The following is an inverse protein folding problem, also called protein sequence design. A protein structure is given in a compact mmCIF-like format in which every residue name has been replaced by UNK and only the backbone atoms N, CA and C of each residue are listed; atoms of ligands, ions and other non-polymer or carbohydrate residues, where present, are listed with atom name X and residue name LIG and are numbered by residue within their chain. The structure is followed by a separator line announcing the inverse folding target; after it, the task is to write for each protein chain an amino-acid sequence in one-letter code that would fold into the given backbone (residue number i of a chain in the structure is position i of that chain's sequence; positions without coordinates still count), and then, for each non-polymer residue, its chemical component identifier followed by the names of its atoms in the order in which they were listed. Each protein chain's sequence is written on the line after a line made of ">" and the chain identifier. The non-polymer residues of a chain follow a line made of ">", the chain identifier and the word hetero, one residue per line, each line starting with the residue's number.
data_IF_089365699547
#
_entry.id   IF_089365699547
#
_cell.length_a   1.000
_cell.length_b   1.000
_cell.length_c   1.000
_cell.angle_alpha   90.00
_cell.angle_beta   90.00
_cell.angle_gamma   90.00
#
_symmetry.space_group_name_H-M   'P 1'
#
loop_
_entity.id
_entity.type
_entity.pdbx_description
1 polymer ?
#
# COMPACT_ATOMS: atom_id res chain seq x y z
N UNK A 1 23.75 -2.43 8.36
CA UNK A 1 22.79 -0.98 7.65
C UNK A 1 23.19 0.38 7.96
N UNK A 2 22.80 0.84 6.80
CA UNK A 2 23.11 2.46 6.78
C UNK A 2 22.09 3.05 7.76
N UNK A 3 21.23 3.22 7.78
CA UNK A 3 20.22 3.63 8.14
C UNK A 3 20.69 3.64 10.40
N UNK A 4 20.44 2.35 10.50
CA UNK A 4 21.33 2.34 11.52
C UNK A 4 22.39 3.13 12.20
N UNK A 5 23.40 3.11 11.09
CA UNK A 5 24.67 4.08 11.50
C UNK A 5 24.49 5.67 11.71
N UNK A 6 22.99 5.98 10.62
CA UNK A 6 23.00 7.50 10.59
C UNK A 6 21.30 7.82 11.25
N UNK A 7 20.84 7.47 11.83
CA UNK A 7 19.52 7.55 12.47
C UNK A 7 19.37 8.89 13.19
N UNK A 8 20.44 9.44 14.04
CA UNK A 8 20.23 10.65 14.96
C UNK A 8 20.54 11.69 13.71
N UNK A 9 21.04 11.62 12.33
CA UNK A 9 21.19 12.85 12.00
C UNK A 9 20.29 12.59 10.49
N UNK A 10 19.56 11.56 10.28
CA UNK A 10 18.20 12.04 9.83
C UNK A 10 17.05 12.67 10.27
N UNK A 11 16.38 12.97 9.58
CA UNK A 11 15.11 13.62 10.15
C UNK A 11 14.20 12.67 10.15
N UNK A 12 13.29 13.37 11.14
CA UNK A 12 12.36 11.71 11.60
C UNK A 12 11.41 11.61 10.54
N UNK A 13 10.95 12.64 9.71
CA UNK A 13 10.02 12.95 8.66
C UNK A 13 9.92 12.11 7.40
N UNK A 14 11.77 12.06 7.45
CA UNK A 14 12.26 11.68 5.89
C UNK A 14 12.01 9.59 6.69
N UNK A 15 12.25 9.68 8.12
CA UNK A 15 12.46 7.82 7.93
C UNK A 15 11.15 7.61 8.10
N UNK A 16 9.85 8.39 8.50
CA UNK A 16 8.53 8.40 8.55
C UNK A 16 8.03 7.69 7.02
N UNK A 17 8.84 8.66 6.15
CA UNK A 17 8.05 8.55 4.91
C UNK A 17 8.69 7.39 4.22
N UNK A 18 10.19 7.34 4.69
CA UNK A 18 10.60 5.89 3.58
C UNK A 18 10.19 4.35 3.95
N UNK A 19 9.71 4.65 5.81
CA UNK A 19 9.23 3.23 5.87
C UNK A 19 7.67 3.01 5.77
N UNK A 20 7.01 4.22 5.39
CA UNK A 20 5.78 4.36 4.89
C UNK A 20 5.90 3.89 3.24
N UNK A 21 6.70 3.85 2.74
CA UNK A 21 6.87 3.55 1.43
C UNK A 21 7.65 2.49 1.04
N UNK A 22 8.20 1.39 1.97
CA UNK A 22 8.95 0.27 2.26
C UNK A 22 7.72 -0.61 2.35
N UNK A 23 6.49 -0.42 3.40
CA UNK A 23 5.30 -1.19 3.78
C UNK A 23 4.10 -0.76 2.18
N UNK A 24 4.71 -0.02 1.62
CA UNK A 24 3.07 0.33 0.32
C UNK A 24 2.87 -0.97 -0.47
N UNK A 25 1.52 -0.79 -0.20
CA UNK A 25 0.93 -2.06 -0.98
C UNK A 25 1.31 -3.40 -0.55
N UNK A 26 1.94 -3.66 0.72
CA UNK A 26 1.82 -4.29 1.67
C UNK A 26 0.45 -4.50 2.26
N UNK A 27 -0.08 -5.72 3.23
CA UNK A 27 -1.39 -5.89 3.83
C UNK A 27 -0.75 -5.18 5.08
N UNK A 28 0.26 -4.91 5.79
CA UNK A 28 0.88 -4.32 6.62
C UNK A 28 0.14 -2.53 6.71
N UNK A 29 0.09 -1.82 5.91
CA UNK A 29 -0.80 -0.69 5.57
C UNK A 29 -2.54 -0.68 4.95
N UNK A 30 -2.84 -1.74 5.68
CA UNK A 30 -4.15 -2.37 6.00
C UNK A 30 -4.43 -2.95 3.91
N UNK A 31 -5.81 -3.94 4.33
CA UNK A 31 -6.50 -4.16 3.03
C UNK A 31 -7.92 -4.60 2.96
N UNK A 32 -8.27 -4.50 1.57
CA UNK A 32 -9.50 -4.27 1.48
C UNK A 32 -9.91 -5.72 0.82
N UNK A 33 -10.88 -5.97 1.41
CA UNK A 33 -11.54 -7.76 1.02
C UNK A 33 -12.68 -7.40 -0.33
N UNK A 34 -12.41 -8.00 -1.15
CA UNK A 34 -13.64 -7.39 -2.29
C UNK A 34 -13.89 -9.09 -2.52
N UNK A 35 -15.07 -9.60 -2.41
CA UNK A 35 -16.11 -10.76 -2.90
C UNK A 35 -16.95 -10.36 -3.66
N UNK A 36 -17.16 -11.48 -5.06
CA UNK A 36 -17.82 -11.14 -5.60
C UNK A 36 -19.63 -11.65 -4.91
N UNK A 37 -20.71 -10.80 -5.61
CA UNK A 37 -22.08 -10.60 -4.80
C UNK A 37 -22.66 -11.68 -4.79
N UNK A 38 -22.21 -12.90 -5.91
CA UNK A 38 -22.79 -14.01 -5.98
C UNK A 38 -22.17 -15.40 -4.70
N UNK A 39 -23.75 -15.88 -4.56
CA UNK A 39 -23.46 -16.52 -3.00
C UNK A 39 -22.59 -17.93 -3.24
N UNK A 40 -22.19 -18.18 -4.71
CA UNK A 40 -21.62 -19.41 -4.93
C UNK A 40 -19.98 -19.44 -5.43
N UNK A 41 -19.78 -18.13 -5.81
CA UNK A 41 -18.56 -18.04 -6.50
C UNK A 41 -17.29 -18.13 -5.35
N UNK A 42 -16.45 -19.13 -5.38
CA UNK A 42 -15.26 -19.54 -4.96
C UNK A 42 -14.57 -19.06 -5.30
N UNK A 43 -14.18 -18.28 -6.58
CA UNK A 43 -12.86 -17.81 -7.06
C UNK A 43 -12.70 -16.26 -7.46
N UNK A 44 -13.46 -15.46 -7.40
CA UNK A 44 -13.66 -14.08 -6.84
C UNK A 44 -13.30 -13.66 -5.71
N UNK A 45 -12.21 -14.08 -4.74
CA UNK A 45 -11.86 -13.12 -3.42
C UNK A 45 -10.61 -12.38 -3.77
N UNK A 46 -10.56 -11.08 -3.83
CA UNK A 46 -8.88 -10.41 -4.01
C UNK A 46 -8.96 -9.55 -2.77
N UNK A 47 -7.67 -9.22 -2.21
CA UNK A 47 -7.20 -8.53 -1.73
C UNK A 47 -6.35 -7.42 -1.98
N UNK A 48 -7.29 -6.47 -2.18
CA UNK A 48 -6.53 -4.84 -2.42
C UNK A 48 -5.74 -4.45 -1.39
N UNK A 49 -4.74 -4.18 -1.01
CA UNK A 49 -3.73 -3.54 -0.04
C UNK A 49 -3.46 -2.09 -0.17
N UNK A 50 -3.52 -1.33 0.81
CA UNK A 50 -3.36 0.05 0.56
C UNK A 50 -2.37 0.30 0.04
N UNK A 51 -2.30 1.98 -0.44
CA UNK A 51 -1.22 2.42 -0.72
C UNK A 51 -0.66 3.84 0.28
N UNK A 52 0.76 3.92 0.55
CA UNK A 52 1.16 4.93 1.75
C UNK A 52 0.95 6.08 1.76
N UNK A 53 0.26 6.47 0.34
CA UNK A 53 -0.48 7.92 -0.15
C UNK A 53 1.29 9.21 0.15
N UNK A 54 1.92 8.53 0.22
CA UNK A 54 3.57 9.76 0.25
C UNK A 54 3.54 10.11 -0.75
N UNK A 55 4.14 11.55 -1.66
CA UNK A 55 4.35 12.15 -2.31
C UNK A 55 5.61 11.66 -3.14
N UNK A 56 6.41 10.78 -2.32
CA UNK A 56 7.44 10.05 -2.37
C UNK A 56 7.15 8.79 -3.44
N UNK A 57 6.14 8.31 -2.72
CA UNK A 57 6.03 6.96 -3.58
C UNK A 57 5.87 6.63 -4.97
N UNK A 58 6.71 5.68 -5.26
CA UNK A 58 6.16 5.66 -6.95
C UNK A 58 4.63 4.78 -7.10
N UNK A 59 4.41 3.94 -6.34
CA UNK A 59 2.91 3.72 -6.38
C UNK A 59 2.09 4.63 -6.24
N UNK A 60 1.97 5.99 -6.11
CA UNK A 60 0.64 6.97 -6.03
C UNK A 60 0.04 7.07 -7.30
N UNK A 61 0.77 6.14 -8.73
CA UNK A 61 -0.32 6.23 -9.94
C UNK A 61 -1.41 5.09 -9.81
N UNK A 62 -1.34 4.48 -8.64
CA UNK A 62 -2.52 3.12 -8.85
C UNK A 62 -3.87 3.79 -8.59
N UNK A 63 -4.42 4.76 -8.83
CA UNK A 63 -5.73 4.78 -9.37
C UNK A 63 -6.38 4.24 -10.11
N UNK A 64 -5.87 3.12 -11.17
CA UNK A 64 -6.34 2.63 -11.56
C UNK A 64 -7.18 0.94 -11.08
N UNK A 65 -7.33 0.81 -10.42
CA UNK A 65 -7.65 -0.87 -9.81
C UNK A 65 -9.21 -0.21 -9.24
N UNK A 66 -10.04 0.92 -8.87
CA UNK A 66 -11.26 1.13 -8.32
C UNK A 66 -11.91 1.46 -9.45
N UNK A 67 -11.20 2.05 -10.75
CA UNK A 67 -12.12 2.27 -12.11
C UNK A 67 -11.89 0.99 -12.69
N UNK A 68 -11.44 0.07 -12.47
CA UNK A 68 -11.65 -1.63 -12.95
C UNK A 68 -12.38 -2.45 -12.39
N UNK A 69 -13.43 -2.03 -11.53
CA UNK A 69 -14.29 -2.36 -10.63
C UNK A 69 -15.87 -1.99 -10.81
N UNK A 70 -15.89 -1.26 -12.13
CA UNK A 70 -16.88 -0.32 -12.25
C UNK A 70 -17.10 -0.63 -13.82
N UNK A 71 -16.24 -1.24 -14.75
CA UNK A 71 -16.58 -1.76 -15.75
C UNK A 71 -17.06 -3.04 -15.72
#
# INVERSE_FOLDING_TARGET
>A
MYLSKHIFEIRDVVVANVTRMLACGSASMGSRLYKCKNSGCTYYTKYLNQSCKSRACCSGGVKSTERWMVA
#
